data_IF_538559538538
#
_entry.id   IF_538559538538
#
_cell.length_a   1.000
_cell.length_b   1.000
_cell.length_c   1.000
_cell.angle_alpha   90.00
_cell.angle_beta   90.00
_cell.angle_gamma   90.00
#
_symmetry.space_group_name_H-M   'P 1'
#
loop_
_entity.id
_entity.type
_entity.pdbx_description
1 polymer ?
#
# COMPACT_ATOMS: atom_id res chain seq x y z
N UNK A 1 -21.62 33.52 -24.96
CA UNK A 1 -22.38 33.35 -23.61
C UNK A 1 -23.30 32.00 -23.73
N UNK A 2 -22.74 30.81 -23.17
CA UNK A 2 -21.85 30.57 -22.45
C UNK A 2 -21.67 28.62 -22.40
N UNK A 3 -20.43 28.48 -22.10
CA UNK A 3 -19.75 27.62 -22.40
C UNK A 3 -19.79 26.62 -21.20
N UNK A 4 -19.75 25.23 -21.39
CA UNK A 4 -20.03 24.29 -20.00
C UNK A 4 -19.22 22.77 -20.55
N UNK A 5 -17.81 23.02 -20.34
CA UNK A 5 -16.89 21.90 -20.39
C UNK A 5 -16.74 20.98 -19.27
N UNK A 6 -16.65 20.31 -19.04
CA UNK A 6 -16.76 19.04 -17.99
C UNK A 6 -16.01 17.94 -18.10
N UNK A 7 -14.68 18.42 -18.64
CA UNK A 7 -13.92 17.13 -18.99
C UNK A 7 -13.10 16.98 -17.10
N UNK A 8 -13.57 16.10 -16.60
CA UNK A 8 -12.85 15.39 -15.31
C UNK A 8 -11.44 15.73 -15.73
N UNK A 9 -11.01 16.53 -14.33
CA UNK A 9 -9.51 17.34 -13.99
C UNK A 9 -9.20 15.63 -14.02
N UNK A 10 -7.73 15.39 -14.51
CA UNK A 10 -6.99 14.47 -14.01
C UNK A 10 -6.35 15.24 -12.86
N UNK A 11 -6.49 14.34 -11.87
CA UNK A 11 -5.38 15.14 -10.65
C UNK A 11 -3.48 14.84 -11.38
N UNK A 12 -3.06 16.02 -11.75
CA UNK A 12 -1.84 15.78 -12.01
C UNK A 12 -0.90 14.74 -11.29
N UNK A 13 -0.53 13.58 -11.48
CA UNK A 13 0.34 12.78 -11.06
C UNK A 13 1.60 12.98 -10.18
N UNK A 14 1.83 13.48 -9.55
CA UNK A 14 3.00 14.08 -8.00
C UNK A 14 4.25 12.84 -8.48
N UNK A 15 4.93 13.27 -9.24
CA UNK A 15 5.93 11.79 -9.68
C UNK A 15 7.15 12.22 -8.79
N UNK A 16 6.78 10.78 -7.49
CA UNK A 16 8.14 11.28 -6.82
C UNK A 16 9.35 11.02 -7.10
N UNK A 17 10.11 11.43 -6.16
CA UNK A 17 11.83 10.92 -6.24
C UNK A 17 11.94 9.38 -5.87
N UNK A 18 11.14 9.09 -5.31
CA UNK A 18 11.57 7.30 -4.94
C UNK A 18 10.71 6.80 -5.77
N UNK A 19 10.88 5.53 -6.16
CA UNK A 19 10.36 4.46 -6.74
C UNK A 19 9.88 3.64 -6.06
N UNK A 20 10.38 3.28 -4.72
CA UNK A 20 10.28 2.24 -3.70
C UNK A 20 10.15 2.62 -2.49
N UNK A 21 9.33 2.30 -1.94
CA UNK A 21 10.20 2.62 0.23
C UNK A 21 9.34 1.29 0.51
N UNK A 22 9.90 0.85 1.69
CA UNK A 22 10.33 -0.03 2.61
C UNK A 22 9.28 0.54 4.04
N UNK A 23 8.12 -0.40 4.07
CA UNK A 23 7.39 -0.29 5.42
C UNK A 23 7.39 -0.69 6.48
N UNK A 24 7.79 -0.77 7.41
CA UNK A 24 8.00 -1.28 8.76
C UNK A 24 7.01 -0.98 9.15
N UNK A 25 5.83 -2.36 9.73
CA UNK A 25 4.58 -2.63 9.97
C UNK A 25 4.56 -4.05 10.68
N UNK A 26 3.44 -4.33 11.69
CA UNK A 26 3.38 -5.22 12.28
C UNK A 26 2.05 -6.27 11.81
N UNK A 27 2.27 -6.94 12.10
CA UNK A 27 1.32 -8.30 11.88
C UNK A 27 -0.44 -8.55 12.72
N UNK A 28 -0.45 -7.77 14.07
CA UNK A 28 -1.05 -7.14 14.62
C UNK A 28 -1.72 -5.70 14.26
N UNK A 29 -3.13 -5.95 13.79
CA UNK A 29 -3.92 -4.74 13.17
C UNK A 29 -4.01 -3.17 14.46
N UNK A 30 -3.79 -3.63 15.57
CA UNK A 30 -3.47 -2.68 16.58
C UNK A 30 -5.07 -2.68 17.76
N UNK A 31 -5.16 -1.64 18.95
CA UNK A 31 -6.24 -1.58 19.04
C UNK A 31 -7.19 -0.73 19.03
N UNK A 32 -6.50 0.26 18.13
CA UNK A 32 -7.54 1.63 17.79
C UNK A 32 -7.15 1.24 16.42
N UNK A 33 -8.45 1.79 15.62
CA UNK A 33 -9.28 2.00 14.20
C UNK A 33 -7.98 2.93 13.48
N UNK A 34 -7.32 4.03 14.13
CA UNK A 34 -6.90 5.13 13.14
C UNK A 34 -5.30 4.45 12.96
N UNK A 35 -4.91 3.55 13.49
CA UNK A 35 -3.57 2.38 13.19
C UNK A 35 -3.87 1.84 11.35
N UNK A 36 -4.95 1.27 11.46
CA UNK A 36 -5.81 0.68 9.92
C UNK A 36 -5.85 1.58 9.26
N UNK A 37 -6.43 2.92 9.72
CA UNK A 37 -6.99 4.28 8.53
C UNK A 37 -5.80 4.78 7.85
N UNK A 38 -4.48 4.46 8.73
CA UNK A 38 -3.11 5.16 8.64
C UNK A 38 -2.46 4.06 7.20
N UNK A 39 -2.79 3.28 8.05
CA UNK A 39 -2.38 1.83 7.04
C UNK A 39 -2.56 1.61 5.60
N UNK A 40 -3.87 2.07 5.84
CA UNK A 40 -4.56 2.32 4.73
C UNK A 40 -4.31 3.20 3.35
N UNK A 41 -4.45 4.58 4.34
CA UNK A 41 -4.11 6.06 3.69
C UNK A 41 -2.30 5.97 3.18
N UNK A 42 -1.24 5.22 3.58
CA UNK A 42 -0.10 5.46 3.71
C UNK A 42 0.01 4.70 2.10
N UNK A 43 -1.10 3.57 2.15
CA UNK A 43 -0.73 2.61 1.27
C UNK A 43 -1.77 3.60 0.01
N UNK A 44 -2.68 4.46 0.21
CA UNK A 44 -3.52 4.72 -1.11
C UNK A 44 -2.35 6.15 -1.72
N UNK A 45 -1.53 6.62 -0.90
CA UNK A 45 -0.64 7.73 -1.13
C UNK A 45 1.33 7.47 -1.47
N UNK A 46 1.45 6.06 -1.34
CA UNK A 46 1.99 5.57 -2.51
C UNK A 46 1.88 5.12 -4.05
N UNK A 47 0.39 4.45 -4.00
CA UNK A 47 0.03 4.47 -5.05
C UNK A 47 -0.30 5.47 -6.27
N UNK A 48 -0.78 6.73 -5.44
CA UNK A 48 -1.12 8.01 -5.68
C UNK A 48 0.62 8.71 -6.67
N UNK A 49 1.55 8.34 -5.46
CA UNK A 49 2.92 8.82 -6.13
C UNK A 49 3.43 7.66 -7.36
N UNK A 50 3.03 6.73 -7.70
CA UNK A 50 3.36 5.74 -8.49
C UNK A 50 4.70 5.33 -7.55
N UNK A 51 4.66 4.94 -6.39
CA UNK A 51 5.53 4.06 -5.44
C UNK A 51 5.39 2.61 -5.42
N UNK A 52 6.27 2.03 -5.37
CA UNK A 52 6.37 0.47 -5.01
C UNK A 52 6.47 0.14 -3.66
N UNK A 53 5.94 -1.16 -3.28
CA UNK A 53 6.26 -1.00 -1.86
C UNK A 53 6.96 -2.34 -1.52
N UNK A 54 7.96 -2.13 -0.75
CA UNK A 54 8.71 -3.35 0.08
C UNK A 54 8.57 -3.60 1.56
N UNK A 55 7.78 -4.84 2.14
CA UNK A 55 7.58 -5.03 3.30
C UNK A 55 8.38 -6.10 4.07
N UNK A 56 7.48 -7.15 5.18
CA UNK A 56 8.02 -7.81 5.81
C UNK A 56 7.24 -9.00 5.55
N UNK A 57 6.26 -9.13 4.43
CA UNK A 57 5.50 -10.22 3.88
C UNK A 57 4.46 -11.09 4.28
N UNK A 58 4.00 -10.22 5.36
CA UNK A 58 3.13 -11.23 5.90
C UNK A 58 1.77 -10.23 5.34
N UNK A 59 0.36 -11.11 5.38
CA UNK A 59 -0.87 -10.60 4.77
C UNK A 59 -1.64 -10.27 6.42
N UNK A 60 -1.92 -10.76 7.14
CA UNK A 60 -2.22 -10.04 8.31
C UNK A 60 -2.39 -8.85 9.13
N UNK A 61 -3.19 -8.15 9.44
CA UNK A 61 -2.82 -6.79 10.46
C UNK A 61 -2.46 -5.70 9.42
N UNK A 62 -1.43 -4.78 10.19
CA UNK A 62 -1.28 -3.28 9.29
C UNK A 62 -0.42 -3.92 8.00
N UNK A 63 0.43 -4.64 8.37
CA UNK A 63 1.05 -5.31 7.34
C UNK A 63 -0.25 -5.34 5.68
N UNK A 64 -0.75 -6.57 5.78
CA UNK A 64 -1.61 -7.29 5.38
C UNK A 64 -2.72 -5.73 4.79
N UNK A 65 -3.10 -4.65 4.97
CA UNK A 65 -3.85 -3.33 4.87
C UNK A 65 -3.17 -3.19 4.02
N UNK A 66 -1.61 -2.19 4.65
CA UNK A 66 -0.70 -1.70 3.46
C UNK A 66 -0.26 -2.36 2.29
N UNK A 67 -0.34 -3.89 2.37
CA UNK A 67 0.20 -4.59 0.70
C UNK A 67 -1.09 -4.67 0.11
N UNK A 68 -2.59 -4.68 0.57
CA UNK A 68 -3.60 -4.63 -0.44
C UNK A 68 -3.95 -3.48 -1.09
N UNK A 69 -3.89 -2.37 0.01
CA UNK A 69 -4.20 -1.20 -0.37
C UNK A 69 -3.32 -0.48 -1.73
N UNK A 70 -2.05 -1.12 -1.33
CA UNK A 70 -1.08 -1.04 -2.94
C UNK A 70 -1.50 -1.85 -3.90
N UNK A 71 -1.57 -2.92 -3.85
CA UNK A 71 -1.91 -4.01 -4.80
C UNK A 71 -3.05 -3.45 -5.48
N UNK A 72 -3.98 -3.24 -4.90
CA UNK A 72 -5.41 -3.03 -5.35
C UNK A 72 -5.23 -1.67 -6.04
N UNK A 73 -4.18 -0.39 -5.62
CA UNK A 73 -3.79 0.45 -6.43
C UNK A 73 -3.07 0.17 -7.82
N UNK A 74 -2.44 -1.34 -7.92
CA UNK A 74 -1.85 -1.43 -9.11
C UNK A 74 -0.29 -1.08 -9.17
N UNK A 75 0.11 -1.15 -8.02
CA UNK A 75 1.75 -0.68 -7.63
C UNK A 75 2.40 -2.55 -7.58
N UNK A 76 3.39 -2.47 -7.85
CA UNK A 76 3.97 -3.65 -6.78
C UNK A 76 4.35 -3.55 -5.95
N UNK A 77 4.24 -4.60 -4.85
CA UNK A 77 4.42 -5.37 -3.85
C UNK A 77 5.59 -6.70 -3.44
N UNK A 78 6.56 -6.20 -2.67
CA UNK A 78 7.88 -6.92 -2.44
C UNK A 78 8.16 -7.70 -0.83
N UNK A 79 7.74 -8.48 -0.75
CA UNK A 79 7.27 -9.35 0.81
C UNK A 79 8.95 -9.83 0.84
N UNK A 80 9.69 -9.49 1.91
CA UNK A 80 10.84 -9.99 2.03
C UNK A 80 10.62 -10.87 3.59
N UNK A 81 10.63 -12.27 3.56
CA UNK A 81 10.25 -13.12 4.71
C UNK A 81 11.45 -14.01 4.64
N UNK A 82 12.12 -14.37 5.67
CA UNK A 82 13.06 -15.55 6.08
C UNK A 82 12.14 -16.76 6.11
N UNK A 83 12.58 -17.86 5.66
CA UNK A 83 12.02 -19.57 5.12
C UNK A 83 11.66 -20.15 6.62
N UNK A 84 12.26 -19.56 7.65
CA UNK A 84 12.16 -19.64 9.12
C UNK A 84 10.55 -19.18 9.71
N UNK A 85 10.19 -18.13 8.94
CA UNK A 85 9.27 -17.53 9.20
C UNK A 85 8.30 -17.77 8.39
N UNK A 86 8.16 -18.15 7.21
CA UNK A 86 6.99 -18.85 6.60
C UNK A 86 5.74 -19.90 7.06
N UNK A 87 6.43 -20.94 7.85
CA UNK A 87 5.47 -21.67 8.47
C UNK A 87 4.60 -21.00 9.44
N UNK A 88 5.13 -19.77 10.16
CA UNK A 88 4.14 -18.77 11.21
C UNK A 88 3.60 -18.08 10.99
N UNK A 89 4.16 -17.23 9.62
CA UNK A 89 3.02 -16.09 9.50
C UNK A 89 2.24 -16.33 8.22
N UNK A 90 1.08 -15.82 7.69
CA UNK A 90 0.51 -15.76 6.39
C UNK A 90 1.02 -14.93 5.85
N UNK A 91 1.36 -15.35 4.60
CA UNK A 91 2.25 -14.92 3.60
C UNK A 91 1.23 -14.18 2.36
N UNK A 92 1.65 -12.80 2.38
CA UNK A 92 0.84 -12.28 1.02
C UNK A 92 0.93 -12.39 -0.51
N UNK A 93 0.02 -13.03 -1.36
CA UNK A 93 0.05 -14.10 -2.29
C UNK A 93 -0.57 -13.15 -3.53
N UNK A 94 0.34 -12.79 -4.30
CA UNK A 94 -0.45 -12.01 -5.49
C UNK A 94 -1.15 -12.82 -6.12
N UNK A 95 -2.50 -12.56 -5.90
CA UNK A 95 -3.29 -13.55 -7.09
C UNK A 95 -3.33 -13.04 -8.86
#
# INVERSE_FOLDING_TARGET
MVECEGRKEMEEVKESRFKRICVFCGSSPGNKSSYRDAAIELGNELVSRNIDLVYGGGSIGLMGLVSQAVYDGGRHVIGVIPRTLMPREVIFESK
#
